data_IF_401791877078
#
_entry.id   IF_401791877078
#
_cell.length_a   1.000
_cell.length_b   1.000
_cell.length_c   1.000
_cell.angle_alpha   90.00
_cell.angle_beta   90.00
_cell.angle_gamma   90.00
#
_symmetry.space_group_name_H-M   'P 1'
#
loop_
_entity.id
_entity.type
_entity.pdbx_description
1 polymer ?
#
# COMPACT_ATOMS: atom_id res chain seq x y z
N UNK A 1 2.78 2.66 13.17
CA UNK A 1 3.74 1.77 11.92
C UNK A 1 2.76 0.69 11.46
N UNK A 2 2.47 -0.07 9.83
CA UNK A 2 2.36 -1.11 9.64
C UNK A 2 2.90 -2.30 10.32
N UNK A 3 1.88 -3.28 10.50
CA UNK A 3 2.56 -4.47 11.27
C UNK A 3 2.11 -5.64 9.88
N UNK A 4 3.22 -5.98 9.26
CA UNK A 4 3.84 -6.60 8.37
C UNK A 4 4.65 -6.50 7.27
N UNK A 5 4.67 -6.73 6.20
CA UNK A 5 5.09 -5.91 4.92
C UNK A 5 4.95 -5.10 4.23
N UNK A 6 6.07 -3.83 4.62
CA UNK A 6 5.94 -2.89 3.43
C UNK A 6 6.54 -2.40 2.26
N UNK A 7 6.32 -1.40 1.69
CA UNK A 7 7.44 -1.72 0.37
C UNK A 7 6.54 -0.02 0.32
N UNK A 8 7.89 0.87 -0.04
CA UNK A 8 8.17 2.20 -0.54
C UNK A 8 8.80 2.87 -1.32
N UNK A 9 8.67 3.29 -2.31
CA UNK A 9 9.08 3.62 -3.33
C UNK A 9 9.90 5.01 -3.53
N UNK A 10 10.79 5.55 -3.68
CA UNK A 10 11.37 6.69 -3.65
C UNK A 10 11.34 7.21 -4.56
N UNK A 11 11.56 8.45 -5.49
CA UNK A 11 11.63 9.34 -6.73
C UNK A 11 12.84 10.16 -6.05
N UNK A 12 14.29 9.35 -6.07
CA UNK A 12 15.54 9.42 -5.97
C UNK A 12 16.36 10.33 -7.13
N UNK A 13 16.47 11.37 -6.90
CA UNK A 13 17.19 11.70 -8.43
C UNK A 13 19.20 11.92 -7.74
N UNK A 14 19.62 11.38 -9.15
CA UNK A 14 20.81 10.90 -9.15
C UNK A 14 21.96 12.35 -9.59
N UNK A 15 21.81 12.78 -9.20
CA UNK A 15 22.14 14.54 -10.08
C UNK A 15 24.24 13.94 -10.74
N UNK A 16 24.93 13.00 -10.51
CA UNK A 16 25.90 12.82 -11.42
C UNK A 16 25.67 11.92 -12.56
N UNK A 17 24.88 10.57 -11.95
CA UNK A 17 24.45 9.60 -13.30
C UNK A 17 23.22 10.00 -14.58
N UNK A 18 22.26 10.50 -13.43
CA UNK A 18 21.05 10.79 -14.07
C UNK A 18 20.50 11.86 -13.49
N UNK A 19 20.89 12.76 -14.01
CA UNK A 19 20.52 14.15 -13.61
C UNK A 19 19.13 14.41 -13.99
N UNK A 20 17.96 15.51 -13.35
CA UNK A 20 16.81 15.91 -13.44
C UNK A 20 15.98 14.60 -13.80
N UNK A 21 16.43 13.43 -13.76
CA UNK A 21 15.43 12.04 -13.45
C UNK A 21 13.82 12.26 -13.82
N UNK A 22 13.56 12.77 -12.71
CA UNK A 22 11.75 13.26 -12.16
C UNK A 22 11.65 14.60 -12.30
N UNK A 23 12.54 15.59 -12.53
CA UNK A 23 12.13 16.96 -12.62
C UNK A 23 10.70 17.10 -13.59
N UNK A 24 10.15 16.25 -14.47
CA UNK A 24 9.22 16.66 -15.22
C UNK A 24 7.87 16.65 -14.24
N UNK A 25 7.69 16.17 -13.10
CA UNK A 25 6.50 16.26 -12.12
C UNK A 25 7.08 16.45 -11.19
N UNK A 26 8.22 16.61 -10.41
CA UNK A 26 8.69 17.27 -9.17
C UNK A 26 9.08 18.34 -8.70
N UNK A 27 9.49 19.05 -10.34
CA UNK A 27 10.04 20.62 -9.86
C UNK A 27 9.35 21.44 -9.56
N UNK A 28 10.10 22.51 -8.66
CA UNK A 28 8.86 23.19 -8.14
C UNK A 28 8.26 23.79 -8.99
N UNK A 29 8.06 24.58 -9.77
CA UNK A 29 6.93 25.05 -11.15
C UNK A 29 6.19 24.04 -11.38
N UNK A 30 5.77 23.16 -11.68
CA UNK A 30 5.23 21.91 -12.47
C UNK A 30 4.60 20.73 -11.00
N UNK A 31 5.05 21.18 -9.98
CA UNK A 31 4.71 19.56 -9.45
C UNK A 31 3.27 19.73 -8.54
N UNK A 32 2.46 21.10 -8.84
CA UNK A 32 1.45 21.13 -8.45
C UNK A 32 0.51 20.69 -9.19
N UNK A 33 0.93 21.17 -10.52
CA UNK A 33 0.11 20.32 -12.12
C UNK A 33 0.09 18.96 -11.89
N UNK A 34 1.27 18.32 -11.63
CA UNK A 34 1.74 16.62 -12.08
C UNK A 34 1.89 16.15 -11.13
N UNK A 35 1.31 16.24 -9.66
CA UNK A 35 2.08 15.57 -8.60
C UNK A 35 0.64 15.60 -8.01
N UNK A 36 -0.07 14.57 -7.24
CA UNK A 36 -0.99 14.17 -6.26
C UNK A 36 -0.66 13.89 -4.79
N UNK A 37 -1.17 14.30 -4.31
CA UNK A 37 -0.47 13.87 -3.01
C UNK A 37 -2.26 13.08 -2.29
N UNK A 38 -2.12 11.57 -2.21
CA UNK A 38 -3.07 10.80 -2.04
C UNK A 38 -3.70 10.43 -0.29
N UNK A 39 -4.57 10.87 0.56
CA UNK A 39 -4.78 10.91 1.61
C UNK A 39 -5.86 9.81 1.81
N UNK A 40 -6.04 9.17 2.90
CA UNK A 40 -7.21 7.98 3.09
C UNK A 40 -8.17 9.16 3.79
N UNK A 41 -9.40 8.97 3.17
CA UNK A 41 -10.69 9.66 3.37
C UNK A 41 -11.00 10.69 2.96
N UNK A 42 -9.89 11.01 1.87
CA UNK A 42 -10.31 12.21 0.90
C UNK A 42 -10.35 12.44 -0.21
N UNK A 43 -10.85 13.83 -1.21
CA UNK A 43 -10.91 13.45 -2.34
C UNK A 43 -9.61 13.53 -3.43
N UNK A 44 -9.27 13.01 -4.15
CA UNK A 44 -8.45 13.40 -5.28
C UNK A 44 -8.28 14.77 -5.69
N UNK A 45 -7.10 15.45 -5.26
CA UNK A 45 -7.32 16.63 -6.04
C UNK A 45 -5.63 17.13 -6.10
N UNK A 46 -5.67 18.23 -6.83
CA UNK A 46 -4.79 18.32 -7.61
C UNK A 46 -4.30 19.81 -8.33
N UNK A 47 -3.71 20.35 -8.75
CA UNK A 47 -3.32 21.85 -9.28
C UNK A 47 -2.80 22.82 -8.25
N UNK A 48 -2.22 23.56 -9.00
CA UNK A 48 -1.18 24.54 -8.22
C UNK A 48 -2.05 25.11 -7.15
N UNK A 49 -3.45 25.91 -7.68
CA UNK A 49 -4.33 25.95 -6.56
C UNK A 49 -5.69 25.17 -6.14
N UNK A 50 -5.06 23.78 -6.29
CA UNK A 50 -6.07 22.79 -5.75
C UNK A 50 -7.27 22.81 -6.52
N UNK A 51 -7.18 22.78 -8.13
CA UNK A 51 -8.66 23.25 -8.89
C UNK A 51 -8.91 22.45 -9.73
N UNK A 52 -8.38 21.09 -9.72
CA UNK A 52 -7.66 20.17 -10.45
C UNK A 52 -8.65 18.73 -9.26
N UNK A 53 -9.10 17.85 -10.17
CA UNK A 53 -9.78 16.69 -9.10
C UNK A 53 -9.64 15.60 -10.59
N UNK A 54 -9.59 14.30 -9.61
CA UNK A 54 -10.13 12.91 -10.38
C UNK A 54 -11.13 12.43 -10.32
N UNK A 55 -11.88 11.55 -11.28
CA UNK A 55 -13.39 11.21 -10.69
C UNK A 55 -13.27 10.20 -10.98
N UNK A 56 -13.60 9.18 -10.74
CA UNK A 56 -14.14 7.86 -11.55
C UNK A 56 -15.27 7.61 -12.08
N UNK A 57 -15.64 7.15 -13.56
CA UNK A 57 -16.81 7.60 -14.50
C UNK A 57 -17.64 6.49 -14.62
N UNK A 58 -17.39 5.16 -13.81
CA UNK A 58 -17.69 3.63 -14.22
C UNK A 58 -17.11 2.73 -14.28
N UNK A 59 -16.25 3.15 -15.42
CA UNK A 59 -15.22 2.53 -16.44
C UNK A 59 -13.45 2.73 -16.39
N UNK A 60 -13.39 4.33 -16.02
CA UNK A 60 -12.27 5.15 -16.26
C UNK A 60 -12.03 6.30 -15.01
N UNK A 61 -10.69 6.81 -14.53
CA UNK A 61 -10.52 7.86 -14.32
C UNK A 61 -10.60 8.93 -15.21
N UNK A 62 -10.68 9.89 -14.66
CA UNK A 62 -10.65 11.51 -15.38
C UNK A 62 -10.74 12.33 -14.58
N UNK A 63 -9.62 13.35 -15.28
CA UNK A 63 -8.99 14.41 -14.80
C UNK A 63 -10.45 15.75 -14.90
N UNK A 64 -10.78 16.04 -13.95
CA UNK A 64 -11.93 17.09 -14.35
C UNK A 64 -11.42 18.96 -13.42
N UNK A 65 -12.16 19.39 -13.86
CA UNK A 65 -12.00 20.77 -13.06
C UNK A 65 -13.09 21.37 -12.03
N UNK A 66 -12.85 21.39 -10.91
CA UNK A 66 -13.88 21.34 -9.38
C UNK A 66 -13.99 23.07 -9.67
N UNK A 67 -15.51 23.28 -9.95
CA UNK A 67 -16.37 24.61 -9.88
C UNK A 67 -16.89 24.52 -11.42
N UNK A 68 -16.49 23.90 -12.64
CA UNK A 68 -16.44 24.06 -13.66
C UNK A 68 -17.28 22.54 -14.14
N UNK A 69 -18.66 23.02 -13.24
CA UNK A 69 -19.64 22.19 -12.79
C UNK A 69 -19.33 20.42 -13.32
N UNK A 70 -18.53 20.22 -11.89
CA UNK A 70 -18.16 19.10 -11.25
C UNK A 70 -18.17 19.83 -9.49
N UNK A 71 -18.51 19.06 -9.09
CA UNK A 71 -18.43 19.33 -7.21
C UNK A 71 -17.50 18.27 -6.56
N UNK A 72 -16.88 18.94 -5.42
CA UNK A 72 -16.09 18.26 -5.01
C UNK A 72 -16.63 16.65 -4.63
N UNK A 73 -18.07 16.66 -4.20
CA UNK A 73 -18.61 15.10 -3.91
C UNK A 73 -18.20 14.36 -5.13
N UNK A 74 -18.02 14.48 -5.96
CA UNK A 74 -18.28 13.65 -7.31
C UNK A 74 -16.67 13.20 -7.40
N UNK A 75 -15.53 13.87 -6.88
CA UNK A 75 -14.33 13.43 -7.15
C UNK A 75 -14.05 12.19 -6.21
N UNK A 76 -13.13 11.16 -7.07
CA UNK A 76 -12.89 9.62 -6.02
C UNK A 76 -12.21 9.95 -4.85
N UNK A 77 -12.56 9.79 -4.13
CA UNK A 77 -12.24 9.74 -2.64
C UNK A 77 -11.37 8.26 -2.46
N UNK A 78 -10.42 8.40 -1.89
CA UNK A 78 -9.23 7.58 -1.67
C UNK A 78 -9.36 6.68 -0.26
N UNK A 79 -9.43 5.48 -0.38
CA UNK A 79 -9.26 4.50 0.34
C UNK A 79 -8.32 3.63 0.20
N UNK A 80 -7.51 3.59 1.20
CA UNK A 80 -6.29 2.46 1.19
C UNK A 80 -6.69 1.36 1.75
N UNK A 81 -7.82 1.08 2.36
CA UNK A 81 -8.34 -0.29 3.02
C UNK A 81 -9.37 -0.86 1.64
N UNK A 82 -9.09 -0.27 0.33
CA UNK A 82 -10.13 -0.71 -0.60
C UNK A 82 -9.82 -2.26 -0.87
N UNK A 83 -10.51 -2.56 -1.70
CA UNK A 83 -9.91 -4.26 -2.75
C UNK A 83 -9.04 -3.83 -3.71
N UNK A 84 -7.99 -4.54 -4.08
CA UNK A 84 -6.98 -4.47 -5.17
C UNK A 84 -6.96 -3.82 -5.92
N UNK A 85 -8.73 -3.04 -6.41
CA UNK A 85 -8.74 -2.37 -7.62
C UNK A 85 -7.93 -0.71 -7.77
N UNK A 86 -8.64 -0.12 -6.89
CA UNK A 86 -8.03 1.78 -6.72
C UNK A 86 -6.83 1.37 -6.33
N UNK A 87 -5.91 0.84 -5.69
CA UNK A 87 -4.56 0.96 -5.67
C UNK A 87 -3.52 0.68 -6.93
N UNK A 88 -4.14 -0.12 -7.22
CA UNK A 88 -3.53 -0.72 -8.85
C UNK A 88 -4.27 0.58 -9.75
N UNK A 89 -5.26 1.23 -9.81
CA UNK A 89 -5.27 2.09 -10.66
C UNK A 89 -4.40 3.55 -10.50
N UNK A 90 -5.03 3.70 -9.27
CA UNK A 90 -3.80 4.59 -8.66
C UNK A 90 -2.13 4.43 -9.01
N UNK A 91 -1.58 3.45 -8.72
CA UNK A 91 -0.41 3.21 -9.33
C UNK A 91 0.00 3.31 -10.59
N UNK A 92 -0.63 3.13 -11.56
CA UNK A 92 -0.48 3.84 -12.62
C UNK A 92 -0.53 4.89 -13.31
N UNK A 93 -1.26 5.67 -12.53
CA UNK A 93 -1.30 7.24 -13.00
C UNK A 93 -0.07 7.71 -13.01
N UNK A 94 0.37 8.17 -14.60
CA UNK A 94 1.40 8.95 -14.56
C UNK A 94 1.27 10.01 -15.89
N UNK A 95 2.28 10.77 -15.52
CA UNK A 95 2.27 12.54 -16.55
C UNK A 95 2.51 12.00 -18.11
N UNK A 96 1.85 12.49 -19.14
CA UNK A 96 0.81 13.71 -19.22
C UNK A 96 -0.61 13.38 -18.99
N UNK A 97 -1.43 12.12 -18.59
CA UNK A 97 -2.93 11.55 -18.54
C UNK A 97 -3.44 12.09 -16.91
N UNK A 98 -2.37 11.46 -16.15
CA UNK A 98 -3.01 12.14 -15.29
C UNK A 98 -1.71 12.30 -14.13
N UNK A 99 -1.42 13.07 -12.86
CA UNK A 99 -0.85 13.53 -12.11
C UNK A 99 -0.13 12.13 -11.45
N UNK A 100 1.05 12.05 -11.33
CA UNK A 100 2.16 11.22 -10.42
C UNK A 100 1.32 11.08 -8.88
N UNK A 101 0.81 9.96 -8.82
CA UNK A 101 0.34 9.58 -7.47
C UNK A 101 1.38 9.53 -6.41
N UNK A 102 1.40 10.34 -4.96
CA UNK A 102 2.43 10.17 -4.00
C UNK A 102 1.44 9.60 -2.69
N UNK A 103 1.88 8.61 -1.82
CA UNK A 103 1.34 8.82 -0.68
C UNK A 103 1.21 7.13 -0.10
N UNK A 104 0.51 7.08 0.68
CA UNK A 104 -0.01 5.41 1.12
C UNK A 104 -1.62 4.78 -0.19
N UNK A 105 -0.65 4.50 -1.03
CA UNK A 105 -1.56 3.72 -2.12
C UNK A 105 -2.34 2.55 -1.14
N UNK A 106 -2.12 2.11 -0.42
CA UNK A 106 -2.42 0.57 -0.04
C UNK A 106 -1.96 0.40 1.64
N UNK A 107 -2.75 -0.01 2.85
CA UNK A 107 -2.61 -0.31 4.16
C UNK A 107 -3.48 -1.19 4.47
N UNK A 108 -3.23 -2.86 4.53
CA UNK A 108 -4.46 -3.58 5.34
C UNK A 108 -3.98 -4.05 6.37
N UNK A 109 -4.91 -4.42 7.03
CA UNK A 109 -4.71 -5.48 8.16
C UNK A 109 -4.51 -7.02 7.88
N UNK A 110 -3.90 -7.61 7.61
CA UNK A 110 -3.93 -9.12 7.14
C UNK A 110 -3.04 -10.02 8.32
N UNK A 111 -2.78 -11.47 8.79
CA UNK A 111 -2.37 -12.10 9.24
C UNK A 111 -0.89 -12.04 8.70
N UNK A 112 0.21 -11.89 9.28
CA UNK A 112 1.55 -11.99 8.91
C UNK A 112 1.59 -13.63 9.00
N UNK A 113 2.98 -14.05 8.19
CA UNK A 113 3.81 -15.08 8.23
C UNK A 113 3.80 -15.12 9.44
N UNK A 114 4.74 -14.82 10.56
CA UNK A 114 4.79 -14.47 11.82
C UNK A 114 3.52 -15.37 12.44
N UNK A 115 2.65 -14.87 12.76
CA UNK A 115 1.51 -14.59 13.61
C UNK A 115 0.95 -15.77 13.01
N UNK A 116 1.34 -16.77 11.86
CA UNK A 116 0.33 -17.77 11.88
C UNK A 116 1.37 -18.97 11.56
N UNK A 117 2.69 -18.77 11.88
CA UNK A 117 3.56 -19.93 12.40
C UNK A 117 3.34 -19.83 13.61
N UNK A 118 3.52 -19.03 14.51
CA UNK A 118 3.12 -19.02 15.88
C UNK A 118 1.53 -19.97 16.25
N UNK A 119 0.69 -19.73 15.67
CA UNK A 119 -0.74 -19.87 15.43
C UNK A 119 -0.36 -21.61 15.48
N UNK A 120 0.09 -21.78 13.93
CA UNK A 120 0.48 -23.44 13.83
C UNK A 120 0.71 -23.99 15.13
N UNK A 121 1.90 -23.76 15.65
CA UNK A 121 2.76 -24.09 17.24
C UNK A 121 1.67 -24.55 17.87
N UNK A 122 1.09 -23.58 18.73
CA UNK A 122 0.25 -23.71 19.64
C UNK A 122 -1.09 -24.60 19.38
N UNK A 123 -1.82 -24.50 18.06
CA UNK A 123 -2.74 -25.32 17.80
C UNK A 123 -1.91 -26.99 17.33
N UNK A 124 -0.64 -26.97 17.25
CA UNK A 124 -0.45 -28.34 17.70
C UNK A 124 -0.27 -28.80 19.39
N UNK A 125 0.51 -27.76 19.83
CA UNK A 125 0.71 -27.96 21.48
C UNK A 125 -0.61 -28.33 22.30
N UNK A 126 -2.13 -27.57 21.30
CA UNK A 126 -3.32 -27.43 22.37
C UNK A 126 -3.44 -29.16 22.24
N UNK A 127 -4.35 -29.50 23.52
CA UNK A 127 -4.48 -30.50 24.18
C UNK A 127 -3.40 -31.47 24.59
N UNK A 128 -2.24 -31.71 24.20
CA UNK A 128 -1.07 -31.86 24.86
C UNK A 128 -0.56 -31.44 26.37
N UNK A 129 -0.19 -32.67 27.36
CA UNK A 129 0.32 -31.65 28.39
C UNK A 129 2.02 -31.60 27.95
N UNK A 130 2.41 -30.70 28.79
CA UNK A 130 4.13 -30.45 28.48
C UNK A 130 5.07 -31.48 29.02
N UNK A 131 5.32 -32.17 28.07
CA UNK A 131 6.01 -33.46 27.82
C UNK A 131 7.52 -33.28 27.70
N UNK A 132 8.06 -33.78 28.68
CA UNK A 132 9.91 -33.15 28.73
C UNK A 132 10.22 -34.19 27.47
N UNK A 133 12.03 -33.84 27.38
CA UNK A 133 12.20 -34.12 26.25
C UNK A 133 12.88 -36.08 26.24
N UNK A 134 13.09 -36.44 27.78
CA UNK A 134 13.06 -37.67 28.23
C UNK A 134 11.89 -38.53 27.27
N UNK A 135 10.33 -37.52 27.86
CA UNK A 135 8.98 -38.54 27.66
C UNK A 135 8.84 -38.31 25.82
N UNK A 136 9.38 -37.88 25.22
CA UNK A 136 9.25 -37.43 23.64
C UNK A 136 10.12 -38.42 22.95
N UNK A 137 11.57 -38.84 23.68
CA UNK A 137 12.51 -39.81 23.20
C UNK A 137 12.52 -40.97 23.64
N UNK A 138 12.29 -41.20 24.61
CA UNK A 138 11.94 -42.79 25.20
C UNK A 138 10.10 -42.99 25.45
N UNK A 139 9.81 -43.49 24.54
CA UNK A 139 8.36 -44.50 23.96
C UNK A 139 8.37 -45.67 24.16
N UNK A 140 7.16 -46.41 23.51
CA UNK A 140 7.17 -47.88 23.78
C UNK A 140 8.50 -48.49 22.76
N UNK A 141 8.90 -47.52 22.12
CA UNK A 141 9.81 -48.35 21.01
C UNK A 141 11.07 -48.02 21.74
N UNK A 142 11.61 -48.09 22.69
CA UNK A 142 12.80 -47.97 23.19
C UNK A 142 13.21 -49.03 24.01
N UNK A 143 14.46 -49.66 24.47
CA UNK A 143 15.27 -50.52 24.82
C UNK A 143 16.22 -50.22 25.62
N UNK A 144 16.27 -50.68 27.15
CA UNK A 144 17.44 -50.77 27.43
C UNK A 144 18.43 -52.15 27.18
N UNK A 145 20.30 -51.68 26.98
CA UNK A 145 20.89 -52.67 27.06
C UNK A 145 21.45 -52.95 28.05
N UNK A 146 22.00 -54.19 28.18
CA UNK A 146 22.63 -54.47 29.33
C UNK A 146 23.30 -55.65 29.04
#
# INVERSE_FOLDING_TARGET
AHKGSAFVEIFQNCNIFNDKAFEYFKGKDVKGDRMIEIEHGRPLRFGAQNEKGIRWTGQSLEVVTVGAGVEESELFVHDERSTLHSPFLLGRMDYPEFPVAIGVFRAVERATYESLVDQQVESAKAGREPETLRSLLYTEDSWEVG
#
